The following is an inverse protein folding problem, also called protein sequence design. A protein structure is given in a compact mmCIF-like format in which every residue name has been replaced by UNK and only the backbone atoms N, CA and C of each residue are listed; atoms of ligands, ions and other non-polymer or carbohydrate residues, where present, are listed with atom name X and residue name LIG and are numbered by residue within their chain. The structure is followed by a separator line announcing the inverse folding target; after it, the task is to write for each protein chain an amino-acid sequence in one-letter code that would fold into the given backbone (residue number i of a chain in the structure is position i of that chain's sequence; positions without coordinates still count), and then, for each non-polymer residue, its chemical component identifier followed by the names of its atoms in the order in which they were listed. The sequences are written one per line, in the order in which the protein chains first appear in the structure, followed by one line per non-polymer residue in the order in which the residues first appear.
data_IF_130221076627
#
_entry.id   IF_130221076627
#
_cell.length_a   1.000
_cell.length_b   1.000
_cell.length_c   1.000
_cell.angle_alpha   90.00
_cell.angle_beta   90.00
_cell.angle_gamma   90.00
#
_symmetry.space_group_name_H-M   'P 1'
#
loop_
_entity.id
_entity.type
_entity.pdbx_description
1 polymer ?
#
# COMPACT_ATOMS: atom_id res chain seq x y z
N UNK A 1 26.63 2.31 -29.43
CA UNK A 1 25.69 3.47 -29.95
C UNK A 1 24.21 3.21 -29.65
N UNK A 2 23.62 4.43 -30.22
CA UNK A 2 22.40 4.61 -29.36
C UNK A 2 21.17 3.48 -29.65
N UNK A 3 21.56 3.17 -30.93
CA UNK A 3 20.80 1.33 -31.41
C UNK A 3 20.86 0.15 -30.55
N UNK A 4 21.85 0.08 -30.06
CA UNK A 4 22.20 -1.14 -29.04
C UNK A 4 21.76 -1.23 -27.33
N UNK A 5 21.49 0.27 -26.88
CA UNK A 5 21.14 0.98 -25.95
C UNK A 5 19.78 0.34 -25.81
N UNK A 6 18.92 0.91 -26.81
CA UNK A 6 17.33 0.40 -27.57
C UNK A 6 17.02 -0.92 -27.36
N UNK A 7 17.84 -1.86 -27.99
CA UNK A 7 17.96 -3.04 -28.23
C UNK A 7 17.99 -4.23 -26.88
N UNK A 8 18.43 -3.65 -26.02
CA UNK A 8 18.65 -3.90 -24.70
C UNK A 8 17.99 -3.47 -23.67
N UNK A 9 17.37 -2.61 -23.97
CA UNK A 9 15.99 -1.58 -23.39
C UNK A 9 14.76 -2.72 -23.70
N UNK A 10 14.59 -2.73 -24.87
CA UNK A 10 13.75 -3.48 -25.43
C UNK A 10 13.34 -5.20 -24.84
N UNK A 11 14.86 -5.85 -24.71
CA UNK A 11 14.84 -6.74 -24.61
C UNK A 11 14.37 -7.59 -23.60
N UNK A 12 14.51 -5.94 -22.37
CA UNK A 12 14.55 -6.36 -20.97
C UNK A 12 13.29 -6.19 -20.36
N UNK A 13 12.34 -4.87 -20.81
CA UNK A 13 11.21 -4.82 -21.25
C UNK A 13 10.23 -6.53 -21.56
N UNK A 14 10.52 -7.26 -22.56
CA UNK A 14 10.37 -8.59 -23.18
C UNK A 14 10.08 -9.66 -22.10
N UNK A 15 11.71 -9.50 -21.24
CA UNK A 15 12.03 -10.72 -20.28
C UNK A 15 10.65 -10.68 -19.17
N UNK A 16 10.86 -8.85 -18.94
CA UNK A 16 9.72 -8.88 -17.61
C UNK A 16 8.25 -9.01 -17.94
N UNK A 17 7.90 -9.02 -19.06
CA UNK A 17 6.66 -9.35 -19.16
C UNK A 17 6.33 -10.39 -19.80
N UNK A 18 7.22 -11.16 -19.82
CA UNK A 18 7.30 -12.55 -19.98
C UNK A 18 7.02 -13.46 -18.90
N UNK A 19 8.11 -12.97 -17.79
CA UNK A 19 7.93 -13.71 -16.10
C UNK A 19 7.24 -13.02 -15.76
N UNK A 20 6.49 -11.40 -15.96
CA UNK A 20 5.07 -11.54 -15.26
C UNK A 20 3.88 -11.95 -15.95
N UNK A 21 3.61 -12.66 -17.08
CA UNK A 21 2.64 -13.15 -17.89
C UNK A 21 2.63 -14.51 -17.23
N UNK A 22 3.81 -15.00 -17.24
CA UNK A 22 4.50 -16.38 -16.61
C UNK A 22 3.67 -16.75 -15.17
N UNK A 23 3.89 -16.15 -14.59
CA UNK A 23 2.95 -15.88 -13.28
C UNK A 23 2.08 -15.32 -13.17
N UNK A 24 1.47 -14.64 -14.14
CA UNK A 24 -0.12 -14.22 -13.44
C UNK A 24 -1.12 -15.46 -13.77
N UNK A 25 -1.98 -15.74 -12.95
CA UNK A 25 -3.00 -16.82 -13.49
C UNK A 25 -4.50 -15.90 -13.24
N UNK A 26 -5.08 -16.49 -14.73
CA UNK A 26 -6.58 -15.67 -14.99
C UNK A 26 -7.36 -15.61 -13.73
N UNK A 27 -7.54 -16.47 -12.91
CA UNK A 27 -8.32 -16.17 -11.33
C UNK A 27 -7.75 -15.21 -11.02
N UNK A 28 -6.10 -14.56 -10.92
CA UNK A 28 -5.85 -13.67 -9.89
C UNK A 28 -6.62 -12.27 -10.84
N UNK A 29 -6.43 -12.15 -11.94
CA UNK A 29 -7.17 -11.10 -13.05
C UNK A 29 -8.50 -11.16 -12.58
N UNK A 30 -9.49 -11.89 -12.32
CA UNK A 30 -11.31 -12.60 -11.73
C UNK A 30 -10.91 -11.73 -10.89
N UNK A 31 -10.25 -12.05 -9.74
CA UNK A 31 -10.23 -11.48 -8.28
C UNK A 31 -9.99 -9.90 -8.37
N UNK A 32 -9.17 -9.44 -9.07
CA UNK A 32 -8.58 -7.91 -9.35
C UNK A 32 -9.51 -6.69 -10.07
N UNK A 33 -10.22 -8.07 -10.63
CA UNK A 33 -11.59 -7.37 -11.72
C UNK A 33 -13.01 -7.12 -10.61
N UNK A 34 -12.84 -8.30 -9.53
CA UNK A 34 -14.37 -7.97 -8.76
C UNK A 34 -14.58 -6.41 -8.24
N UNK A 35 -13.41 -6.20 -7.72
CA UNK A 35 -13.65 -4.71 -6.73
C UNK A 35 -14.18 -3.76 -7.78
N UNK A 36 -13.81 -3.66 -9.17
CA UNK A 36 -13.95 -2.00 -9.45
C UNK A 36 -15.50 -2.43 -10.24
N UNK A 37 -15.88 -4.09 -10.49
CA UNK A 37 -16.96 -4.27 -11.45
C UNK A 37 -18.19 -3.81 -10.15
N UNK A 38 -17.85 -4.40 -8.58
CA UNK A 38 -18.92 -4.27 -7.62
C UNK A 38 -18.88 -2.45 -7.85
N UNK A 39 -18.29 -1.86 -7.65
CA UNK A 39 -17.89 -0.54 -7.17
C UNK A 39 -19.19 0.48 -8.73
N UNK A 40 -18.48 -0.40 -9.60
CA UNK A 40 -19.15 0.05 -11.01
C UNK A 40 -20.84 -0.12 -10.71
N UNK A 41 -21.03 -1.48 -10.15
CA UNK A 41 -22.72 -1.99 -10.15
C UNK A 41 -23.29 -1.19 -9.07
N UNK A 42 -22.90 -0.99 -7.69
CA UNK A 42 -23.23 -0.13 -6.70
C UNK A 42 -23.48 1.23 -7.07
N UNK A 43 -22.74 1.99 -8.14
CA UNK A 43 -22.50 3.34 -8.47
C UNK A 43 -24.14 3.45 -9.61
N UNK A 44 -24.16 2.26 -9.86
CA UNK A 44 -25.24 2.32 -10.90
C UNK A 44 -26.88 2.21 -10.60
N UNK A 45 -26.82 2.15 -9.10
CA UNK A 45 -28.18 2.10 -8.50
C UNK A 45 -28.66 3.42 -8.21
N UNK A 46 -30.01 3.69 -8.11
CA UNK A 46 -30.83 5.28 -8.17
C UNK A 46 -29.57 5.93 -6.61
N UNK A 47 -30.14 6.91 -6.95
CA UNK A 47 -29.02 7.65 -5.97
C UNK A 47 -29.61 7.64 -4.26
N UNK A 48 -30.78 7.38 -4.18
CA UNK A 48 -31.51 6.69 -3.05
C UNK A 48 -31.28 5.50 -2.63
N UNK A 49 -31.13 4.49 -3.13
CA UNK A 49 -30.28 3.33 -2.20
C UNK A 49 -28.91 3.64 -2.22
N UNK A 50 -28.18 4.00 -2.51
CA UNK A 50 -26.75 4.63 -2.49
C UNK A 50 -26.55 5.30 -1.46
N UNK A 51 -27.87 6.40 -0.67
CA UNK A 51 -27.50 6.81 0.21
C UNK A 51 -28.31 6.03 1.61
N UNK A 52 -29.27 4.93 1.02
CA UNK A 52 -28.78 4.31 2.82
C UNK A 52 -28.24 3.02 2.57
N UNK A 53 -27.44 2.95 1.81
CA UNK A 53 -26.41 2.03 1.95
C UNK A 53 -25.18 2.61 2.39
N UNK A 54 -24.95 3.92 2.42
CA UNK A 54 -24.00 4.58 3.59
C UNK A 54 -24.05 4.73 4.91
N UNK A 55 -23.04 5.03 5.47
CA UNK A 55 -22.98 5.04 6.91
C UNK A 55 -23.02 6.08 7.72
N UNK A 56 -24.26 6.16 8.29
CA UNK A 56 -24.41 7.42 8.94
C UNK A 56 -23.76 6.86 10.22
N UNK A 57 -23.19 7.94 10.68
CA UNK A 57 -22.65 7.90 12.11
C UNK A 57 -23.88 7.99 13.24
N UNK A 58 -24.97 8.54 13.51
CA UNK A 58 -26.02 8.52 14.29
C UNK A 58 -27.02 7.80 14.20
N UNK A 59 -26.89 6.66 12.90
CA UNK A 59 -27.50 5.60 12.97
C UNK A 59 -26.96 4.35 12.55
N UNK A 60 -25.87 3.65 13.26
CA UNK A 60 -25.32 3.06 12.90
C UNK A 60 -25.62 1.44 11.78
N UNK A 61 -25.43 0.78 11.32
CA UNK A 61 -25.80 -0.45 10.90
C UNK A 61 -24.51 -1.60 10.66
N UNK A 62 -24.75 -2.49 11.19
CA UNK A 62 -23.79 -3.55 10.43
C UNK A 62 -23.37 -3.73 8.65
N UNK A 63 -24.95 -3.32 8.19
CA UNK A 63 -25.13 -3.56 6.78
C UNK A 63 -24.35 -1.99 5.77
N UNK A 64 -24.54 -1.05 6.93
CA UNK A 64 -23.90 0.02 6.57
C UNK A 64 -22.37 0.15 6.84
N UNK A 65 -22.13 -0.25 8.03
CA UNK A 65 -20.94 -0.07 8.32
C UNK A 65 -19.91 -1.31 7.46
N UNK A 66 -20.21 -1.92 6.16
CA UNK A 66 -19.89 -3.15 5.53
C UNK A 66 -19.98 -1.58 3.97
N UNK A 67 -21.69 -2.07 3.41
CA UNK A 67 -21.57 -1.39 2.17
C UNK A 67 -21.28 0.00 2.27
N UNK A 68 -21.18 0.98 2.91
CA UNK A 68 -20.90 2.43 2.94
C UNK A 68 -18.66 2.58 1.89
N UNK A 69 -18.21 1.50 2.15
CA UNK A 69 -16.61 1.30 1.58
C UNK A 69 -16.97 1.32 0.45
N UNK A 70 -18.11 0.91 0.14
CA UNK A 70 -18.55 -0.03 -2.11
C UNK A 70 -19.26 1.33 -2.24
N UNK A 71 -19.78 2.42 -1.56
CA UNK A 71 -20.45 3.37 -2.01
C UNK A 71 -20.10 4.39 -2.43
N UNK A 72 -20.24 5.51 -3.66
CA UNK A 72 -19.95 6.44 -4.27
C UNK A 72 -21.31 7.12 -4.58
N UNK A 73 -21.36 8.71 -4.03
CA UNK A 73 -22.49 9.74 -4.44
C UNK A 73 -22.07 10.43 -5.53
N UNK A 74 -20.91 10.71 -5.92
CA UNK A 74 -20.33 11.31 -7.32
C UNK A 74 -19.33 10.69 -8.35
N UNK A 75 -19.33 11.19 -9.74
CA UNK A 75 -18.58 10.20 -10.50
C UNK A 75 -17.18 10.17 -10.02
N UNK A 76 -16.61 12.21 -9.95
CA UNK A 76 -15.22 11.84 -9.85
C UNK A 76 -14.80 11.49 -8.16
N UNK A 77 -15.70 11.18 -7.19
CA UNK A 77 -15.21 10.35 -6.10
C UNK A 77 -14.98 8.90 -6.17
N UNK A 78 -15.91 8.47 -7.33
CA UNK A 78 -16.02 6.95 -7.72
C UNK A 78 -14.12 6.78 -8.95
N UNK A 79 -14.07 8.03 -9.91
CA UNK A 79 -13.07 7.59 -10.96
C UNK A 79 -11.72 7.65 -10.00
N UNK A 80 -11.39 9.00 -8.85
CA UNK A 80 -10.24 8.72 -8.10
C UNK A 80 -10.29 7.48 -6.96
N UNK A 81 -11.03 6.81 -6.97
CA UNK A 81 -11.01 5.60 -6.26
C UNK A 81 -10.83 4.31 -6.63
N UNK A 82 -11.30 4.09 -7.83
CA UNK A 82 -10.74 3.27 -9.43
C UNK A 82 -9.85 3.67 -9.72
N UNK A 83 -9.01 4.97 -10.16
CA UNK A 83 -7.48 5.01 -9.99
C UNK A 83 -6.86 4.26 -9.11
N UNK A 84 -6.51 5.17 -8.47
CA UNK A 84 -6.59 4.66 -6.76
C UNK A 84 -6.58 3.36 -6.38
N UNK A 85 -7.20 2.30 -7.01
CA UNK A 85 -7.20 0.83 -6.45
C UNK A 85 -6.21 0.45 -8.34
N UNK A 86 -6.55 0.87 -9.06
CA UNK A 86 -5.84 0.11 -10.34
C UNK A 86 -4.17 0.30 -10.21
N UNK A 87 -3.93 1.68 -9.49
CA UNK A 87 -2.61 1.79 -8.83
C UNK A 87 -2.26 0.87 -8.04
N UNK A 88 -2.77 0.90 -7.04
CA UNK A 88 -2.07 0.43 -5.98
C UNK A 88 -2.57 -1.09 -5.69
N UNK A 89 -3.58 -2.06 -6.33
CA UNK A 89 -3.42 -3.09 -6.21
C UNK A 89 -2.79 -3.67 -7.65
N UNK A 90 -2.76 -2.99 -8.80
CA UNK A 90 -1.82 -3.61 -9.79
C UNK A 90 -0.45 -3.15 -9.72
N UNK A 91 -0.04 -2.50 -8.66
CA UNK A 91 1.39 -2.35 -8.51
C UNK A 91 1.76 -3.45 -7.42
N UNK A 92 1.22 -3.60 -6.54
CA UNK A 92 1.04 -4.81 -5.41
C UNK A 92 1.10 -5.99 -5.89
N UNK A 93 0.36 -6.19 -6.99
CA UNK A 93 0.13 -7.69 -6.72
C UNK A 93 1.09 -8.13 -8.27
N UNK A 94 1.75 -6.72 -9.54
CA UNK A 94 3.16 -7.15 -9.89
C UNK A 94 4.33 -7.26 -9.11
N UNK A 95 4.62 -6.51 -8.41
CA UNK A 95 5.58 -6.81 -6.97
C UNK A 95 5.27 -8.37 -6.01
N UNK A 96 4.48 -8.60 -5.34
CA UNK A 96 3.93 -9.74 -4.87
C UNK A 96 4.23 -11.50 -6.05
N UNK A 97 3.71 -11.18 -6.94
CA UNK A 97 3.95 -12.18 -8.06
C UNK A 97 5.57 -12.07 -8.36
N UNK A 98 5.96 -10.97 -9.03
CA UNK A 98 7.50 -11.34 -9.39
C UNK A 98 8.60 -11.84 -8.13
N UNK A 99 8.01 -11.42 -6.87
CA UNK A 99 8.35 -11.71 -5.60
C UNK A 99 8.03 -13.41 -4.99
N UNK A 100 7.31 -13.71 -5.57
CA UNK A 100 6.63 -14.85 -5.03
C UNK A 100 5.82 -14.79 -3.98
N UNK A 101 5.24 -13.77 -3.49
CA UNK A 101 4.16 -13.22 -2.38
C UNK A 101 2.90 -13.57 -2.72
N UNK A 102 2.26 -13.82 -4.07
CA UNK A 102 1.26 -14.26 -4.03
C UNK A 102 -0.19 -14.42 -3.05
N UNK A 103 0.24 -15.22 -2.29
CA UNK A 103 -0.33 -15.76 -1.01
C UNK A 103 -0.47 -14.18 -0.52
N UNK A 104 0.53 -13.68 -0.04
CA UNK A 104 0.35 -12.52 1.07
C UNK A 104 -0.33 -11.46 0.32
N UNK A 105 -0.03 -11.06 -0.76
CA UNK A 105 -1.27 -10.37 -1.37
C UNK A 105 -2.54 -10.58 -1.33
N UNK A 106 -3.04 -11.44 -2.13
CA UNK A 106 -4.48 -12.41 -1.66
C UNK A 106 -4.56 -12.54 -0.26
N UNK A 107 -4.41 -12.94 0.83
CA UNK A 107 -4.86 -12.88 1.86
C UNK A 107 -4.96 -11.21 2.32
N UNK A 108 -4.13 -10.71 2.47
CA UNK A 108 -4.94 -9.29 2.93
C UNK A 108 -5.29 -8.47 1.96
N UNK A 109 -5.39 -8.58 0.72
CA UNK A 109 -6.50 -8.35 -0.24
C UNK A 109 -8.16 -8.72 0.37
N UNK A 110 -8.18 -9.97 0.53
CA UNK A 110 -9.46 -10.70 1.24
C UNK A 110 -9.71 -9.81 2.19
N UNK A 111 -8.56 -9.89 3.32
CA UNK A 111 -8.96 -8.87 4.71
C UNK A 111 -9.40 -7.95 4.90
N UNK A 112 -8.79 -7.27 3.08
CA UNK A 112 -8.90 -5.39 3.47
C UNK A 112 -10.30 -5.09 2.29
N UNK A 113 -10.70 -6.00 1.67
CA UNK A 113 -12.08 -6.07 0.86
C UNK A 113 -13.56 -6.56 2.09
N UNK A 114 -13.25 -7.31 2.87
CA UNK A 114 -14.26 -8.17 4.05
C UNK A 114 -14.21 -7.61 5.47
N UNK A 115 -13.17 -7.73 5.79
CA UNK A 115 -13.21 -7.25 7.39
C UNK A 115 -12.57 -5.75 7.84
N UNK A 116 -11.97 -4.89 7.10
CA UNK A 116 -11.51 -3.93 7.39
C UNK A 116 -12.73 -3.00 7.10
N UNK A 117 -13.62 -3.19 6.23
CA UNK A 117 -14.59 -2.46 6.40
C UNK A 117 -15.44 -1.87 7.82
N UNK A 118 -15.67 -3.01 8.43
CA UNK A 118 -16.36 -3.15 9.78
C UNK A 118 -15.14 -2.61 10.81
N UNK A 119 -13.97 -2.69 10.46
CA UNK A 119 -12.45 -2.17 11.48
C UNK A 119 -12.84 -0.42 11.42
N UNK A 120 -12.38 -0.14 10.44
CA UNK A 120 -12.86 1.07 9.25
C UNK A 120 -14.14 1.66 10.16
N UNK A 121 -15.06 1.60 9.74
CA UNK A 121 -16.08 2.15 10.41
C UNK A 121 -16.65 1.88 11.63
N UNK A 122 -15.86 0.87 12.58
CA UNK A 122 -15.94 1.02 14.61
C UNK A 122 -14.84 2.51 14.36
N UNK A 123 -13.69 2.69 13.74
CA UNK A 123 -12.47 3.37 14.32
C UNK A 123 -13.10 4.98 14.20
N UNK A 124 -14.21 5.30 13.09
CA UNK A 124 -14.71 6.71 12.78
C UNK A 124 -15.69 6.43 13.56
N UNK A 125 -16.56 5.77 14.60
CA UNK A 125 -17.42 6.15 15.39
C UNK A 125 -16.56 6.59 17.03
N UNK A 126 -15.24 6.34 16.72
CA UNK A 126 -14.71 6.69 18.11
C UNK A 126 -14.41 8.24 18.27
N UNK A 127 -15.20 8.69 17.19
CA UNK A 127 -14.36 10.31 16.78
C UNK A 127 -16.27 10.73 16.75
N UNK A 128 -16.79 11.16 18.00
CA UNK A 128 -18.57 11.61 17.33
C UNK A 128 -18.86 12.61 16.40
N UNK A 129 -19.07 12.51 15.54
CA UNK A 129 -19.81 13.49 14.42
C UNK A 129 -20.35 13.39 13.84
N UNK A 130 -21.95 14.21 13.17
CA UNK A 130 -22.63 14.40 12.44
C UNK A 130 -22.36 14.36 10.54
N UNK A 131 -21.51 13.18 10.70
CA UNK A 131 -21.06 12.36 9.07
C UNK A 131 -21.64 11.46 8.72
N UNK A 132 -21.75 11.22 8.06
CA UNK A 132 -21.80 10.07 7.00
C UNK A 132 -20.42 9.56 5.68
N UNK A 133 -20.01 8.33 6.28
CA UNK A 133 -19.06 8.01 5.68
C UNK A 133 -19.76 7.02 4.74
N UNK A 134 -18.59 7.19 3.45
CA UNK A 134 -18.71 6.49 1.83
C UNK A 134 -17.76 6.75 1.82
N UNK A 135 -17.29 5.67 0.58
CA UNK A 135 -16.15 5.67 -0.40
C UNK A 135 -14.90 4.76 -0.39
N UNK A 136 -13.94 4.33 -1.02
CA UNK A 136 -13.54 2.82 -1.17
C UNK A 136 -12.25 3.82 -0.42
N UNK A 137 -11.77 4.62 -0.36
CA UNK A 137 -10.86 4.46 -0.02
C UNK A 137 -9.79 4.32 1.35
N UNK A 138 -10.83 3.94 2.08
CA UNK A 138 -10.36 3.12 3.32
C UNK A 138 -9.67 1.93 3.36
N UNK A 139 -9.89 1.37 2.07
CA UNK A 139 -9.76 0.29 1.65
C UNK A 139 -8.37 0.54 0.44
N UNK A 140 -8.47 1.79 -0.26
CA UNK A 140 -7.30 2.10 -1.21
C UNK A 140 -6.04 2.51 0.19
N UNK A 141 -6.40 3.20 1.14
CA UNK A 141 -5.25 3.23 1.95
C UNK A 141 -4.40 1.98 2.56
N UNK A 142 -5.42 1.12 3.00
CA UNK A 142 -4.95 -0.66 3.44
C UNK A 142 -3.95 -0.87 2.35
N UNK A 143 -4.43 -1.00 0.58
CA UNK A 143 -3.78 -1.49 0.07
C UNK A 143 -2.17 -0.86 -0.11
N UNK A 144 -2.29 0.75 -0.04
CA UNK A 144 -1.18 1.84 0.11
C UNK A 144 -0.13 0.96 1.51
N UNK A 145 -0.51 0.31 2.41
CA UNK A 145 -0.13 0.36 3.66
C UNK A 145 0.90 -1.22 3.40
N UNK A 146 -0.01 -1.46 2.66
CA UNK A 146 1.09 -3.22 1.75
C UNK A 146 1.94 -2.61 1.11
N UNK A 147 1.77 -2.18 0.40
CA UNK A 147 3.11 -1.73 -1.35
C UNK A 147 4.36 -1.89 -0.24
N UNK A 148 4.73 -0.86 0.81
CA UNK A 148 6.06 -0.56 1.22
C UNK A 148 6.76 -2.38 1.92
N UNK A 149 5.96 -3.75 1.75
CA UNK A 149 6.27 -4.77 2.60
C UNK A 149 6.35 -5.55 1.24
N UNK A 150 5.92 -5.48 0.25
CA UNK A 150 5.83 -5.88 -1.34
C UNK A 150 6.97 -5.10 -1.49
N UNK A 151 7.38 -3.95 -2.14
CA UNK A 151 8.50 -3.26 -2.30
C UNK A 151 9.45 -3.61 -1.72
N UNK A 152 9.49 -3.88 -0.26
CA UNK A 152 10.61 -4.67 0.20
C UNK A 152 11.26 -5.97 -0.07
N UNK A 153 10.02 -6.78 -0.36
CA UNK A 153 10.34 -7.70 -0.52
C UNK A 153 10.81 -8.60 -2.06
N UNK A 154 10.62 -7.83 -2.90
CA UNK A 154 10.93 -7.44 -4.12
C UNK A 154 12.11 -6.72 -4.58
N UNK A 155 12.63 -5.66 -3.93
CA UNK A 155 13.63 -5.01 -3.73
C UNK A 155 14.97 -6.22 -3.15
N UNK A 156 14.41 -6.92 -2.26
CA UNK A 156 15.71 -7.59 -1.56
C UNK A 156 15.41 -9.24 -2.65
N UNK A 157 14.93 -9.52 -3.42
CA UNK A 157 14.77 -10.81 -4.14
C UNK A 157 15.47 -10.06 -5.36
N UNK A 158 15.47 -9.11 -6.03
CA UNK A 158 15.83 -8.59 -6.96
C UNK A 158 16.99 -8.11 -6.88
N UNK A 159 17.50 -7.49 -6.74
CA UNK A 159 18.91 -6.38 -6.52
C UNK A 159 19.43 -7.02 -4.67
N UNK A 160 19.03 -7.01 -3.64
CA UNK A 160 19.70 -7.15 -2.63
C UNK A 160 19.37 -8.70 -1.77
N UNK A 161 20.02 -9.87 -2.58
CA UNK A 161 19.47 -11.09 -2.18
C UNK A 161 20.28 -11.59 -0.71
N UNK A 162 21.11 -10.55 -0.57
CA UNK A 162 22.38 -10.57 0.76
C UNK A 162 21.54 -9.54 1.76
N UNK A 163 20.68 -8.56 1.53
CA UNK A 163 20.08 -7.71 2.15
C UNK A 163 19.57 -8.20 3.66
N UNK A 164 20.52 -8.37 4.80
CA UNK A 164 19.66 -8.30 6.33
C UNK A 164 18.32 -7.65 6.81
N UNK A 165 17.63 -8.32 7.16
CA UNK A 165 16.26 -8.08 7.83
C UNK A 165 16.65 -7.47 8.93
N UNK A 166 18.20 -7.75 9.69
CA UNK A 166 18.23 -7.17 10.85
C UNK A 166 18.13 -5.81 10.97
N UNK A 167 18.04 -5.30 10.13
CA UNK A 167 18.00 -3.18 10.30
C UNK A 167 16.58 -3.07 9.64
N UNK A 168 15.99 -3.41 9.32
CA UNK A 168 14.42 -3.37 9.56
C UNK A 168 13.41 -2.62 10.72
N UNK A 169 14.02 -3.50 12.10
CA UNK A 169 13.07 -2.70 12.89
C UNK A 169 14.00 -1.27 13.17
N UNK A 170 15.25 -1.05 13.07
CA UNK A 170 15.73 0.32 13.10
C UNK A 170 15.12 1.48 12.28
N UNK A 171 14.86 1.02 10.80
CA UNK A 171 14.59 1.71 9.97
C UNK A 171 12.79 2.29 9.99
N UNK A 172 12.08 1.11 10.63
CA UNK A 172 10.86 0.93 11.40
C UNK A 172 10.65 2.31 12.40
N UNK A 173 11.23 1.73 13.22
CA UNK A 173 11.17 2.72 14.34
C UNK A 173 11.35 4.27 14.25
N UNK A 174 12.45 4.49 13.45
CA UNK A 174 13.02 5.94 13.04
C UNK A 174 11.87 5.92 11.94
N UNK A 175 11.30 5.72 11.35
CA UNK A 175 10.44 5.96 10.24
C UNK A 175 8.46 6.30 11.46
N UNK A 176 8.27 5.35 12.31
CA UNK A 176 6.94 5.92 13.21
C UNK A 176 7.27 7.17 14.01
N UNK A 177 8.96 7.18 14.41
CA UNK A 177 9.60 8.66 15.25
C UNK A 177 9.93 9.92 14.28
N UNK A 178 9.59 9.64 12.93
CA UNK A 178 9.79 10.92 11.99
C UNK A 178 8.32 11.21 11.67
N UNK A 179 7.48 10.28 11.04
CA UNK A 179 5.77 10.55 11.50
C UNK A 179 5.34 11.35 12.75
N UNK A 180 5.68 10.97 13.92
CA UNK A 180 5.14 11.34 15.06
C UNK A 180 5.38 12.88 15.08
N UNK A 181 6.71 13.17 14.59
CA UNK A 181 7.26 14.57 14.77
C UNK A 181 6.78 15.31 13.60
N UNK A 182 6.12 14.63 12.35
CA UNK A 182 5.32 15.41 11.67
C UNK A 182 3.93 15.50 11.54
N UNK A 183 3.39 14.66 12.76
CA UNK A 183 1.65 14.35 12.43
C UNK A 183 1.41 15.12 13.64
N UNK A 184 2.01 14.86 14.55
CA UNK A 184 1.88 15.19 15.84
C UNK A 184 2.07 16.92 16.07
N UNK A 185 1.44 17.89 17.09
CA UNK A 185 1.82 19.35 17.03
C UNK A 185 3.34 18.82 17.69
N UNK A 186 4.56 19.88 17.97
CA UNK A 186 5.31 19.71 18.71
C UNK A 186 4.95 21.37 19.84
N UNK A 187 4.64 20.16 21.03
CA UNK A 187 4.75 21.22 22.32
C UNK A 187 5.19 20.59 23.10
N UNK A 188 5.32 21.13 24.27
CA UNK A 188 6.09 20.37 25.75
C UNK A 188 4.29 20.41 26.53
N UNK A 189 3.70 21.10 26.01
CA UNK A 189 1.87 19.99 26.47
C UNK A 189 1.12 19.47 26.29
N UNK A 190 0.58 18.45 26.84
CA UNK A 190 -0.79 17.80 26.02
C UNK A 190 -0.78 17.39 25.21
N UNK A 191 -1.24 16.81 24.06
CA UNK A 191 -0.92 15.81 22.95
C UNK A 191 0.36 16.26 22.41
N UNK A 192 1.00 17.24 22.28
CA UNK A 192 2.42 17.65 21.51
C UNK A 192 3.51 16.75 22.16
N UNK A 193 3.62 16.69 23.67
CA UNK A 193 4.39 16.00 24.74
C UNK A 193 4.69 15.10 24.10
N UNK A 194 3.43 14.01 23.98
CA UNK A 194 2.85 12.66 23.50
C UNK A 194 3.78 12.71 21.81
N UNK A 195 3.49 13.59 21.42
CA UNK A 195 4.41 13.86 20.10
C UNK A 195 5.82 13.55 19.70
N UNK A 196 6.59 14.55 20.59
CA UNK A 196 8.01 14.46 21.17
C UNK A 196 8.35 13.53 21.38
N UNK A 197 7.50 12.84 22.51
CA UNK A 197 8.18 11.35 23.34
C UNK A 197 7.97 10.25 22.29
N UNK A 198 7.00 9.97 21.36
CA UNK A 198 7.20 9.24 20.41
C UNK A 198 8.25 9.46 19.90
N UNK A 199 8.29 10.56 18.98
CA UNK A 199 9.57 11.38 17.95
C UNK A 199 10.85 10.06 18.67
N UNK A 200 10.82 11.30 20.12
CA UNK A 200 12.62 10.57 20.79
C UNK A 200 12.85 8.92 20.94
N UNK A 201 11.62 8.37 21.39
CA UNK A 201 11.46 6.87 21.82
C UNK A 201 12.09 5.97 20.31
N UNK A 202 11.22 6.73 19.00
CA UNK A 202 11.16 6.46 17.95
C UNK A 202 12.98 6.44 17.42
N UNK A 203 13.26 7.32 17.63
CA UNK A 203 15.01 7.66 17.24
C UNK A 203 15.75 6.62 18.03
N UNK A 204 15.53 6.39 19.91
CA UNK A 204 16.46 5.96 20.19
C UNK A 204 16.23 4.25 19.70
N UNK A 205 15.18 4.01 19.89
CA UNK A 205 14.78 2.34 19.19
C UNK A 205 15.92 2.07 17.98
N UNK A 206 15.50 3.48 16.64
CA UNK A 206 16.37 2.74 15.86
C UNK A 206 17.48 3.05 16.22
N UNK A 207 18.21 3.84 16.89
CA UNK A 207 20.09 3.63 17.41
C UNK A 207 20.17 2.13 18.42
N UNK A 208 19.56 2.21 19.16
CA UNK A 208 19.63 0.93 19.72
C UNK A 208 19.58 -0.85 18.98
N UNK A 209 18.62 -0.67 18.02
CA UNK A 209 18.46 -1.76 16.87
C UNK A 209 19.62 -1.47 15.71
N UNK A 210 19.75 -0.31 15.31
CA UNK A 210 20.77 -0.41 14.39
C UNK A 210 22.24 -0.81 14.81
N UNK A 211 22.87 -0.48 16.05
CA UNK A 211 24.04 -0.68 16.67
C UNK A 211 24.26 -2.14 17.54
N UNK A 212 22.64 -2.93 17.34
CA UNK A 212 22.65 -4.45 17.73
C UNK A 212 22.67 -5.22 16.26
N UNK A 213 22.28 -4.81 15.52
CA UNK A 213 22.29 -5.05 14.27
C UNK A 213 23.84 -5.06 14.01
N UNK A 214 24.37 -6.32 13.34
CA UNK A 214 25.64 -6.57 12.85
C UNK A 214 25.31 -6.41 11.30
N UNK A 215 25.02 -5.32 11.19
CA UNK A 215 24.14 -4.68 9.67
C UNK A 215 25.79 -4.00 9.36
N UNK A 216 26.30 -5.02 8.74
CA UNK A 216 28.05 -4.58 7.80
C UNK A 216 27.53 -3.23 6.51
N UNK A 217 27.90 -2.39 6.78
CA UNK A 217 27.56 -1.30 5.81
C UNK A 217 27.69 -1.70 4.60
N UNK A 218 26.25 -1.35 3.87
CA UNK A 218 25.48 -1.81 2.48
C UNK A 218 26.93 -1.18 1.62
N UNK A 219 26.84 -2.19 0.20
CA UNK A 219 28.21 -2.55 -0.86
C UNK A 219 27.69 -0.97 -1.38
N UNK A 220 28.61 -0.12 -1.74
CA UNK A 220 28.55 1.02 -1.95
C UNK A 220 26.72 1.45 -2.84
N UNK A 221 26.55 2.15 -2.26
CA UNK A 221 24.95 2.36 -2.54
C UNK A 221 24.93 2.61 -4.46
N UNK A 222 25.80 3.42 -4.96
CA UNK A 222 25.84 3.58 -6.12
C UNK A 222 26.28 2.16 -7.05
N UNK A 223 26.55 0.85 -6.10
CA UNK A 223 26.70 -0.28 -7.31
C UNK A 223 25.33 -0.93 -7.48
N UNK A 224 24.28 -0.58 -5.92
CA UNK A 224 22.79 -1.01 -6.07
C UNK A 224 21.92 0.17 -7.46
N UNK A 225 22.29 1.19 -7.34
CA UNK A 225 21.76 2.70 -8.22
C UNK A 225 21.98 1.77 -9.34
N UNK A 226 23.16 1.35 -9.78
CA UNK A 226 23.19 1.25 -11.10
C UNK A 226 22.36 -0.31 -11.44
N UNK A 227 22.37 -1.51 -10.79
CA UNK A 227 22.00 -2.52 -10.71
C UNK A 227 19.91 -2.18 -10.80
N UNK A 228 19.55 -1.13 -10.44
CA UNK A 228 18.35 -0.97 -10.59
C UNK A 228 18.41 0.05 -11.80
N UNK A 229 18.92 0.48 -12.14
CA UNK A 229 19.11 1.58 -13.47
C UNK A 229 19.11 0.73 -15.09
N UNK A 230 19.74 -0.35 -14.53
CA UNK A 230 20.49 -1.33 -15.74
C UNK A 230 19.36 -2.27 -16.14
N UNK A 231 18.54 -2.35 -15.33
CA UNK A 231 17.26 -3.68 -15.19
C UNK A 231 15.84 -2.84 -15.72
N UNK A 232 16.04 -2.76 -16.87
CA UNK A 232 14.27 -2.26 -17.83
C UNK A 232 13.58 -3.49 -17.37
N UNK A 233 12.15 -2.60 -17.13
CA UNK A 233 11.07 -3.27 -16.69
C UNK A 233 10.82 -3.36 -14.81
N UNK A 234 11.83 -4.41 -14.58
CA UNK A 234 12.42 -4.66 -13.37
C UNK A 234 12.85 -3.30 -12.06
N UNK A 235 13.40 -2.67 -12.97
CA UNK A 235 13.52 -1.50 -12.07
C UNK A 235 12.79 -0.32 -12.33
N UNK A 236 11.84 -0.11 -13.05
CA UNK A 236 11.05 0.64 -13.39
C UNK A 236 9.85 0.39 -12.40
N UNK A 237 9.36 -1.14 -12.34
CA UNK A 237 8.28 -1.52 -10.94
C UNK A 237 8.63 -0.90 -9.50
N UNK A 238 10.23 -0.84 -9.38
CA UNK A 238 10.68 -0.72 -8.17
C UNK A 238 10.62 0.76 -7.91
N UNK A 239 10.95 1.61 -9.59
CA UNK A 239 10.72 2.97 -8.82
C UNK A 239 9.54 3.82 -8.76
N UNK A 240 8.21 3.29 -9.46
CA UNK A 240 6.83 3.58 -9.30
C UNK A 240 6.18 2.89 -8.00
N UNK A 241 6.67 1.72 -7.66
CA UNK A 241 5.85 1.21 -6.29
C UNK A 241 6.76 1.34 -4.98
#
# INVERSE_FOLDING_TARGET
TPTDRDARGRSGYAAFLDELSARTRLIDLVALCLPPTVLVAVFALPRATRRSLAFAYMDPSLLSAFTAHYVHLGADHLLGNLAGYGLLAGIGYALAVLSGRRRLFFTAFVTYLTAFPFALSALNLAVPRNAIGFGFSGVNMALAGLLPILWYCYARDRFAPSASVTALPAVFFALVGWIALLALPVSTEGVGLAGLATGVAGALLALLYAASSDARLPRPIRTHLRSVASSPGYGDLLAVG
#
